data_IF_252522881364
#
_entry.id   IF_252522881364
#
_cell.length_a   1.000
_cell.length_b   1.000
_cell.length_c   1.000
_cell.angle_alpha   90.00
_cell.angle_beta   90.00
_cell.angle_gamma   90.00
#
_symmetry.space_group_name_H-M   'P 1'
#
loop_
_entity.id
_entity.type
_entity.pdbx_description
1 polymer ?
#
# COMPACT_ATOMS: atom_id res chain seq x y z
N UNK A 1 -5.66 -10.28 8.62
CA UNK A 1 -5.87 -11.86 9.20
C UNK A 1 -5.22 -12.39 10.43
N UNK A 2 -4.36 -12.31 10.04
CA UNK A 2 -2.95 -12.75 11.32
C UNK A 2 -3.27 -12.66 13.07
N UNK A 3 -3.25 -11.32 13.13
CA UNK A 3 -3.57 -11.13 14.72
C UNK A 3 -4.86 -11.23 14.97
N UNK A 4 -6.05 -10.69 14.04
CA UNK A 4 -7.40 -11.06 14.65
C UNK A 4 -7.92 -12.74 14.95
N UNK A 5 -6.89 -13.64 14.09
CA UNK A 5 -7.58 -14.76 14.44
C UNK A 5 -6.76 -14.98 15.55
N UNK A 6 -5.29 -14.71 15.80
CA UNK A 6 -4.90 -14.45 17.05
C UNK A 6 -5.16 -14.53 18.50
N UNK A 7 -6.52 -13.59 18.51
CA UNK A 7 -7.08 -12.99 19.28
C UNK A 7 -7.93 -14.09 19.53
N UNK A 8 -8.47 -14.16 18.47
CA UNK A 8 -9.71 -14.75 18.74
C UNK A 8 -9.55 -16.73 19.30
N UNK A 9 -8.69 -17.47 18.74
CA UNK A 9 -8.31 -18.06 19.17
C UNK A 9 -7.62 -18.89 20.52
N UNK A 10 -7.00 -17.53 20.89
CA UNK A 10 -6.65 -17.60 22.19
C UNK A 10 -7.71 -17.10 23.32
N UNK A 11 -9.05 -16.26 22.81
CA UNK A 11 -10.22 -16.04 23.57
C UNK A 11 -10.76 -17.69 23.75
N UNK A 12 -10.68 -18.59 22.78
CA UNK A 12 -10.89 -19.76 22.74
C UNK A 12 -10.16 -20.64 23.64
N UNK A 13 -9.15 -20.28 24.63
CA UNK A 13 -8.34 -21.32 25.37
C UNK A 13 -7.27 -22.01 24.50
N UNK A 14 -7.09 -21.35 23.44
CA UNK A 14 -6.01 -22.18 22.80
C UNK A 14 -4.49 -21.24 23.30
N UNK A 15 -3.42 -22.24 23.16
CA UNK A 15 -2.02 -21.55 23.47
C UNK A 15 -1.61 -21.40 22.21
N UNK A 16 -1.30 -19.49 21.86
CA UNK A 16 -1.14 -19.12 20.64
C UNK A 16 -0.18 -18.75 20.44
N UNK A 17 0.98 -18.52 19.39
CA UNK A 17 1.78 -18.09 18.98
C UNK A 17 1.59 -16.73 17.64
N UNK A 18 2.27 -16.13 17.84
CA UNK A 18 2.61 -15.11 16.20
C UNK A 18 4.03 -15.10 16.12
N UNK A 19 4.04 -15.01 14.54
CA UNK A 19 5.43 -14.98 13.77
C UNK A 19 5.50 -13.94 12.89
N UNK A 20 6.17 -12.84 13.02
CA UNK A 20 6.05 -11.26 12.41
C UNK A 20 7.68 -10.88 12.05
N UNK A 21 7.98 -11.36 10.76
CA UNK A 21 9.63 -10.48 10.27
C UNK A 21 9.78 -9.24 10.54
N UNK A 22 8.52 -8.05 10.97
CA UNK A 22 9.07 -6.77 11.14
C UNK A 22 8.57 -6.59 12.69
N UNK A 23 9.27 -5.38 12.62
CA UNK A 23 9.27 -5.15 14.28
C UNK A 23 7.73 -4.53 14.47
N UNK A 24 6.55 -4.22 14.13
CA UNK A 24 5.57 -4.45 14.32
C UNK A 24 4.44 -5.39 13.79
N UNK A 25 3.49 -5.38 14.85
CA UNK A 25 2.40 -6.31 13.98
C UNK A 25 1.23 -5.32 12.85
N UNK A 26 0.22 -5.71 12.93
CA UNK A 26 -0.83 -5.84 11.67
C UNK A 26 -0.37 -5.81 10.51
N UNK A 27 0.26 -6.16 10.23
CA UNK A 27 0.70 -6.23 8.45
C UNK A 27 0.39 -4.92 7.59
N UNK A 28 -0.03 -5.01 6.73
CA UNK A 28 0.32 -4.15 5.63
C UNK A 28 -0.91 -3.09 5.68
N UNK A 29 -2.34 -3.11 6.06
CA UNK A 29 -3.65 -1.84 6.83
C UNK A 29 -3.06 -1.33 7.63
N UNK A 30 -2.24 -1.73 9.15
CA UNK A 30 -1.92 -1.26 9.62
C UNK A 30 -0.60 0.24 9.71
N UNK A 31 0.08 -0.50 9.00
CA UNK A 31 1.39 -0.06 9.02
C UNK A 31 1.71 0.97 7.67
N UNK A 32 1.51 0.75 6.61
CA UNK A 32 1.91 1.12 5.27
C UNK A 32 0.31 0.73 4.02
N UNK A 33 -0.39 0.64 4.90
CA UNK A 33 -1.62 0.55 3.95
C UNK A 33 -2.95 1.31 4.45
N UNK A 34 -4.01 1.11 4.99
CA UNK A 34 -5.41 1.67 5.24
C UNK A 34 -4.91 2.63 6.57
N UNK A 35 -4.36 2.34 7.28
CA UNK A 35 -4.67 3.52 8.64
C UNK A 35 -3.81 4.65 8.03
N UNK A 36 -2.52 4.13 7.60
CA UNK A 36 -1.56 5.79 6.99
C UNK A 36 -2.38 6.37 6.00
N UNK A 37 -2.62 5.78 4.95
CA UNK A 37 -3.65 6.61 3.99
C UNK A 37 -4.51 7.24 4.45
N UNK A 38 -5.67 6.78 4.95
CA UNK A 38 -6.97 7.14 5.71
C UNK A 38 -6.62 8.71 6.37
N UNK A 39 -5.08 8.22 7.44
CA UNK A 39 -4.62 9.62 8.25
C UNK A 39 -3.87 10.67 7.06
N UNK A 40 -3.62 10.88 5.50
CA UNK A 40 -3.19 11.56 4.91
C UNK A 40 -4.22 11.99 4.61
N UNK A 41 -5.18 11.26 3.94
CA UNK A 41 -6.35 11.11 3.23
C UNK A 41 -7.69 12.43 4.04
N UNK A 42 -7.86 12.70 5.00
CA UNK A 42 -8.28 13.26 5.91
C UNK A 42 -7.03 14.56 6.11
N UNK A 43 -6.10 14.73 6.58
CA UNK A 43 -5.00 15.86 6.56
C UNK A 43 -5.41 16.79 5.42
N UNK A 44 -5.69 16.16 4.10
CA UNK A 44 -5.56 16.82 3.07
C UNK A 44 -7.09 17.20 2.26
N UNK A 45 -7.84 16.03 2.91
CA UNK A 45 -9.43 17.03 2.98
C UNK A 45 -9.51 18.21 2.99
N UNK A 46 -9.23 17.82 4.96
CA UNK A 46 -9.45 19.40 5.74
C UNK A 46 -8.64 20.58 4.85
N UNK A 47 -7.45 20.76 4.32
CA UNK A 47 -7.19 21.63 4.09
C UNK A 47 -7.61 21.85 2.44
N UNK A 48 -7.98 20.98 1.66
CA UNK A 48 -8.64 21.27 0.20
C UNK A 48 -9.83 21.75 0.64
N UNK A 49 -11.15 21.29 1.72
CA UNK A 49 -12.12 22.32 1.82
C UNK A 49 -11.86 23.40 2.37
N UNK A 50 -11.01 24.13 3.24
CA UNK A 50 -10.56 24.90 4.26
C UNK A 50 -10.10 25.88 2.63
N UNK A 51 -9.90 25.54 1.60
CA UNK A 51 -9.59 26.71 0.23
C UNK A 51 -10.69 27.03 -0.63
N UNK A 52 -11.94 25.43 -1.25
CA UNK A 52 -13.00 25.34 -1.76
C UNK A 52 -13.87 25.55 -1.22
N UNK A 53 -14.88 25.04 -0.18
CA UNK A 53 -15.55 24.97 0.72
C UNK A 53 -16.42 26.13 1.60
N UNK A 54 -15.13 26.56 2.29
CA UNK A 54 -15.39 27.66 3.70
C UNK A 54 -16.04 28.49 3.43
N UNK A 55 -16.11 29.60 2.09
CA UNK A 55 -16.01 30.61 1.81
C UNK A 55 -17.84 30.79 1.50
N UNK A 56 -17.96 29.88 0.97
CA UNK A 56 -19.57 29.18 1.02
C UNK A 56 -20.04 29.50 2.32
N UNK A 57 -19.65 28.93 3.50
CA UNK A 57 -20.41 28.80 4.65
C UNK A 57 -19.91 29.98 5.07
N UNK A 58 -19.59 30.97 4.57
CA UNK A 58 -19.02 32.40 5.33
C UNK A 58 -17.85 32.28 5.91
N UNK A 59 -16.97 31.51 5.84
CA UNK A 59 -15.98 30.77 6.59
C UNK A 59 -14.89 31.79 6.14
N UNK A 60 -14.10 32.90 6.34
CA UNK A 60 -13.00 33.22 5.33
C UNK A 60 -11.39 32.66 6.10
N UNK A 61 -10.97 31.99 5.16
CA UNK A 61 -9.99 30.87 5.54
C UNK A 61 -8.90 31.23 4.62
N UNK A 62 -7.10 31.40 4.85
CA UNK A 62 -6.22 31.41 4.03
C UNK A 62 -5.11 30.17 4.80
N UNK A 63 -5.76 29.08 4.50
CA UNK A 63 -4.79 28.26 4.99
C UNK A 63 -3.49 27.76 3.91
N UNK A 64 -2.52 27.36 5.07
CA UNK A 64 -1.30 26.86 4.70
C UNK A 64 -1.02 25.32 5.46
N UNK A 65 -0.73 24.30 4.53
CA UNK A 65 0.09 23.38 5.23
C UNK A 65 1.31 22.96 5.26
N UNK A 66 1.73 22.28 6.00
CA UNK A 66 2.95 21.59 6.54
C UNK A 66 3.06 20.17 6.25
N UNK A 67 3.65 19.71 5.17
CA UNK A 67 3.86 18.30 4.91
C UNK A 67 4.25 17.53 6.09
N UNK A 68 4.97 18.32 6.26
CA UNK A 68 6.10 17.31 7.49
C UNK A 68 5.46 17.10 8.88
N UNK A 69 4.75 17.69 9.03
CA UNK A 69 3.71 17.81 10.12
C UNK A 69 2.67 16.73 9.99
N UNK A 70 1.94 17.04 8.72
CA UNK A 70 0.78 15.68 8.42
C UNK A 70 2.02 14.16 8.34
N UNK A 71 2.69 14.35 8.09
CA UNK A 71 3.82 12.79 7.81
C UNK A 71 3.79 12.14 9.25
N UNK A 72 3.91 12.84 9.80
CA UNK A 72 4.30 12.69 11.68
C UNK A 72 2.89 13.00 12.16
N UNK A 73 1.68 13.36 11.73
CA UNK A 73 0.53 13.26 12.40
C UNK A 73 0.33 11.98 11.80
N UNK A 74 0.50 11.18 10.81
CA UNK A 74 0.56 9.79 10.28
C UNK A 74 1.12 8.84 10.82
N UNK A 75 2.45 9.07 11.38
CA UNK A 75 3.63 8.48 11.98
C UNK A 75 2.58 7.99 13.36
N UNK A 76 2.05 9.21 14.20
CA UNK A 76 1.95 8.65 15.22
C UNK A 76 0.72 8.05 15.35
N UNK A 77 -0.25 8.00 14.62
CA UNK A 77 -1.62 7.28 14.17
C UNK A 77 -1.35 6.20 14.34
N UNK A 78 -0.62 5.36 13.22
CA UNK A 78 0.23 4.47 13.28
C UNK A 78 0.57 3.83 14.73
N UNK A 79 1.65 4.30 15.21
CA UNK A 79 2.60 3.70 16.29
C UNK A 79 1.47 3.73 17.65
N UNK A 80 0.13 4.59 17.43
CA UNK A 80 -0.61 4.61 18.80
C UNK A 80 -1.06 3.29 18.74
N UNK A 81 -2.02 2.96 17.25
CA UNK A 81 -2.63 1.54 17.12
C UNK A 81 -1.58 0.28 17.22
N UNK A 82 0.13 0.18 16.80
CA UNK A 82 0.31 -1.00 17.14
C UNK A 82 0.74 -0.96 18.36
N UNK A 83 0.85 -0.24 19.11
CA UNK A 83 1.05 -0.10 20.92
C UNK A 83 -0.05 -0.53 21.54
N UNK A 84 -1.31 0.20 20.56
CA UNK A 84 -3.05 -0.79 21.35
C UNK A 84 -2.60 -2.51 20.90
N UNK A 85 -2.53 -2.86 19.68
CA UNK A 85 -2.14 -4.41 18.87
C UNK A 85 -0.99 -5.27 20.07
N UNK A 86 -0.27 -4.48 20.78
CA UNK A 86 1.12 -5.03 21.15
C UNK A 86 0.68 -4.99 22.75
N UNK A 87 -0.26 -4.24 23.56
CA UNK A 87 -1.46 -4.27 24.72
C UNK A 87 -2.21 -5.49 24.40
N UNK A 88 -3.04 -5.65 23.17
CA UNK A 88 -4.01 -6.73 22.92
C UNK A 88 -3.12 -8.19 23.03
N UNK A 89 -1.99 -8.04 22.21
CA UNK A 89 -1.04 -9.69 22.75
C UNK A 89 -1.14 -10.26 23.73
N UNK A 90 -0.18 -8.77 24.73
CA UNK A 90 0.12 -9.40 26.13
C UNK A 90 -1.13 -9.23 26.64
N UNK A 91 -2.54 -9.15 26.17
CA UNK A 91 -3.45 -9.05 27.63
C UNK A 91 -4.25 -10.16 26.92
N UNK A 92 -4.21 -10.71 25.57
CA UNK A 92 -4.70 -12.10 25.80
C UNK A 92 -3.45 -13.27 25.62
N UNK A 93 -2.33 -13.00 26.00
CA UNK A 93 -1.07 -14.01 26.26
C UNK A 93 -0.57 -14.85 25.22
N UNK A 94 -0.53 -14.19 24.21
CA UNK A 94 -0.18 -14.46 22.63
C UNK A 94 1.14 -14.31 22.51
N UNK A 95 1.93 -15.36 22.37
CA UNK A 95 3.41 -15.20 22.58
C UNK A 95 3.92 -14.83 21.01
N UNK A 96 4.77 -13.49 21.06
CA UNK A 96 5.55 -12.92 19.84
C UNK A 96 6.50 -13.28 19.18
N UNK A 97 7.11 -13.58 18.18
CA UNK A 97 7.94 -13.97 17.59
C UNK A 97 8.46 -13.24 16.89
N UNK A 98 9.68 -12.05 17.13
CA UNK A 98 10.35 -11.64 15.41
C UNK A 98 11.26 -12.21 14.88
N UNK A 99 10.75 -12.47 13.59
CA UNK A 99 12.01 -13.10 12.33
C UNK A 99 11.25 -14.09 11.73
N UNK A 100 11.59 -14.62 10.71
CA UNK A 100 11.23 -14.82 8.87
C UNK A 100 10.49 -16.05 9.67
N UNK A 101 9.31 -16.82 9.43
CA UNK A 101 9.07 -17.89 9.71
C UNK A 101 8.86 -19.02 8.60
N UNK A 102 9.57 -20.58 8.67
CA UNK A 102 9.76 -21.43 7.46
C UNK A 102 9.28 -22.62 8.64
N UNK A 103 8.30 -23.24 7.22
CA UNK A 103 7.84 -24.50 7.59
C UNK A 103 9.18 -25.15 7.18
N UNK A 104 9.01 -26.21 8.04
CA UNK A 104 9.77 -27.68 8.00
C UNK A 104 9.20 -28.71 7.59
N UNK A 105 10.06 -29.79 7.20
CA UNK A 105 9.13 -30.90 6.22
C UNK A 105 8.28 -32.18 7.83
N UNK A 106 8.94 -31.59 9.03
CA UNK A 106 7.88 -32.25 10.14
C UNK A 106 6.75 -31.40 10.34
N UNK A 107 6.31 -29.86 10.02
CA UNK A 107 5.17 -29.17 10.13
C UNK A 107 6.02 -28.38 11.02
N UNK A 108 6.94 -28.22 11.74
CA UNK A 108 7.16 -27.51 12.77
C UNK A 108 7.23 -26.05 11.82
N UNK A 109 7.58 -25.15 13.00
CA UNK A 109 8.35 -23.70 12.50
C UNK A 109 9.18 -23.08 12.57
N UNK A 110 10.51 -23.10 12.19
CA UNK A 110 11.43 -22.47 12.29
C UNK A 110 11.41 -20.88 11.85
N UNK A 111 11.58 -20.57 13.33
CA UNK A 111 11.82 -18.52 13.39
C UNK A 111 13.11 -18.18 13.13
N UNK A 112 13.66 -17.66 12.08
CA UNK A 112 15.04 -17.08 11.66
C UNK A 112 15.33 -15.60 12.19
N UNK A 113 15.65 -15.02 13.46
CA UNK A 113 15.56 -13.96 14.05
C UNK A 113 17.23 -14.10 13.38
N UNK A 114 17.72 -12.67 13.43
CA UNK A 114 19.10 -12.17 12.91
C UNK A 114 20.73 -12.82 13.02
N UNK A 115 20.56 -13.66 14.14
CA UNK A 115 21.70 -14.36 14.54
C UNK A 115 21.38 -15.96 15.02
N UNK A 116 20.49 -15.95 15.66
CA UNK A 116 19.35 -17.07 16.24
C UNK A 116 18.38 -17.79 15.39
N UNK A 117 17.99 -19.40 15.70
CA UNK A 117 17.61 -20.07 15.34
C UNK A 117 16.41 -20.83 16.45
N UNK A 118 15.12 -20.39 16.65
CA UNK A 118 14.29 -20.84 17.07
C UNK A 118 12.94 -22.05 16.32
N UNK A 119 13.02 -22.88 16.64
CA UNK A 119 12.25 -24.30 16.21
C UNK A 119 10.75 -23.97 17.39
N UNK A 120 9.73 -24.44 16.55
CA UNK A 120 8.42 -23.67 17.37
C UNK A 120 7.74 -25.04 16.75
N UNK A 121 7.17 -26.08 17.72
CA UNK A 121 6.00 -27.06 17.50
C UNK A 121 4.72 -26.40 17.92
N UNK A 122 3.94 -26.56 16.67
CA UNK A 122 2.40 -26.32 16.48
C UNK A 122 1.81 -27.37 16.04
N UNK A 123 0.53 -27.54 16.82
CA UNK A 123 -0.72 -28.63 16.67
C UNK A 123 -1.68 -27.92 15.22
N UNK A 124 -1.50 -27.01 14.64
CA UNK A 124 -1.98 -26.25 14.18
C UNK A 124 -1.40 -25.10 13.25
N UNK A 125 -0.95 -24.55 12.22
CA UNK A 125 -0.28 -23.73 11.60
C UNK A 125 -1.27 -22.69 10.65
N UNK A 126 -1.33 -21.48 11.03
CA UNK A 126 -2.31 -20.60 10.13
C UNK A 126 -1.24 -19.69 9.36
N UNK A 127 -1.23 -19.56 8.10
CA UNK A 127 -0.20 -19.18 6.94
C UNK A 127 -0.96 -17.74 6.90
N UNK A 128 -0.73 -16.33 7.59
CA UNK A 128 -1.24 -15.51 6.93
C UNK A 128 -0.47 -14.12 6.74
N UNK A 129 0.76 -14.40 5.69
CA UNK A 129 1.53 -13.96 5.40
C UNK A 129 1.22 -12.59 4.36
N UNK A 130 0.27 -12.44 4.30
CA UNK A 130 -0.14 -11.00 3.38
C UNK A 130 0.11 -11.04 1.75
N UNK A 131 0.37 -9.60 1.50
CA UNK A 131 0.89 -9.55 0.27
C UNK A 131 1.54 -8.67 0.12
N UNK A 132 2.48 -8.12 -1.11
CA UNK A 132 3.35 -7.54 -1.36
C UNK A 132 2.55 -6.58 -2.87
N UNK A 133 3.25 -5.15 -2.71
CA UNK A 133 3.22 -4.64 -4.43
C UNK A 133 3.86 -5.64 -5.26
N UNK A 134 2.92 -5.23 -6.45
CA UNK A 134 3.74 -5.83 -7.79
C UNK A 134 4.74 -4.96 -8.28
N UNK A 135 5.57 -4.88 -9.07
CA UNK A 135 6.51 -3.99 -9.23
C UNK A 135 6.75 -4.85 -10.91
N UNK A 136 6.23 -4.58 -12.01
CA UNK A 136 6.86 -5.41 -13.08
C UNK A 136 7.94 -5.12 -13.47
N UNK A 137 8.70 -5.95 -14.61
CA UNK A 137 10.31 -5.89 -14.92
C UNK A 137 10.58 -4.51 -15.85
N UNK A 138 9.67 -3.89 -16.40
CA UNK A 138 9.68 -3.00 -17.32
C UNK A 138 10.02 -1.38 -16.15
N UNK A 139 10.11 -1.65 -14.85
CA UNK A 139 10.20 -0.55 -13.98
C UNK A 139 11.19 -0.52 -13.63
N UNK A 140 12.31 0.02 -13.37
CA UNK A 140 13.39 0.64 -12.65
C UNK A 140 13.18 1.38 -10.96
N UNK A 141 12.80 0.18 -10.58
CA UNK A 141 11.87 0.62 -9.67
C UNK A 141 13.34 1.03 -8.11
N UNK A 142 13.25 2.10 -7.89
CA UNK A 142 14.43 2.50 -6.71
C UNK A 142 13.92 3.12 -5.38
N UNK A 143 12.66 3.03 -5.26
CA UNK A 143 11.58 3.00 -3.98
C UNK A 143 12.59 4.86 -3.20
N UNK A 144 13.23 5.78 -4.85
CA UNK A 144 13.18 6.67 -4.06
C UNK A 144 12.48 7.69 -4.99
N UNK A 145 12.48 7.40 -6.32
CA UNK A 145 11.70 8.39 -7.04
C UNK A 145 10.45 7.53 -7.90
N UNK A 146 10.67 6.47 -8.34
CA UNK A 146 10.16 5.28 -8.49
C UNK A 146 9.59 4.77 -7.18
N UNK A 147 8.30 5.12 -6.95
CA UNK A 147 7.75 4.08 -5.37
C UNK A 147 6.67 3.33 -5.33
N UNK A 148 6.60 2.91 -4.20
CA UNK A 148 5.00 1.81 -4.21
C UNK A 148 4.60 2.77 -3.59
N UNK A 149 3.05 2.48 -2.86
CA UNK A 149 2.48 3.03 -1.67
C UNK A 149 3.03 3.09 -0.61
N UNK A 150 4.15 2.11 0.00
CA UNK A 150 4.91 2.49 1.15
C UNK A 150 5.59 3.27 1.39
N UNK A 151 6.29 3.45 0.39
CA UNK A 151 7.24 4.61 0.09
C UNK A 151 6.56 6.25 -0.03
N UNK A 152 5.18 6.25 -0.96
CA UNK A 152 4.58 7.20 -0.84
C UNK A 152 4.04 7.56 0.43
N UNK A 153 3.68 7.08 1.33
CA UNK A 153 3.27 7.11 2.50
C UNK A 153 4.29 8.12 3.34
N UNK A 154 5.76 8.22 3.23
CA UNK A 154 6.30 8.52 3.91
C UNK A 154 7.79 9.31 3.04
N UNK A 155 6.88 10.35 1.56
CA UNK A 155 7.68 10.87 1.26
C UNK A 155 8.33 11.98 2.65
N UNK A 156 9.16 12.87 2.23
CA UNK A 156 9.90 14.15 2.93
C UNK A 156 9.05 15.31 2.57
N UNK A 157 8.95 15.61 1.14
CA UNK A 157 8.16 16.30 0.58
C UNK A 157 6.47 16.33 0.06
N UNK A 158 6.18 16.94 -0.21
CA UNK A 158 4.40 16.84 -1.25
C UNK A 158 5.31 17.20 -2.69
N UNK A 159 5.34 15.94 -3.91
CA UNK A 159 5.50 16.15 -5.28
C UNK A 159 4.51 17.39 -6.08
N UNK A 160 5.23 18.16 -6.91
CA UNK A 160 4.80 19.11 -7.58
C UNK A 160 4.43 18.15 -8.73
N UNK A 161 4.99 17.22 -9.14
CA UNK A 161 4.28 16.24 -10.21
C UNK A 161 4.36 14.91 -9.99
N UNK A 162 3.34 14.28 -9.96
CA UNK A 162 3.19 12.61 -9.50
C UNK A 162 2.64 11.88 -10.89
N UNK A 163 3.43 10.70 -11.74
CA UNK A 163 2.74 9.84 -12.62
C UNK A 163 2.30 8.73 -11.88
N UNK A 164 1.26 8.08 -11.98
CA UNK A 164 0.42 6.94 -11.35
C UNK A 164 0.25 6.02 -12.42
N UNK A 165 1.17 4.47 -12.07
CA UNK A 165 0.85 3.55 -13.32
C UNK A 165 -0.20 2.49 -12.01
N UNK A 166 -1.20 2.10 -12.81
CA UNK A 166 -2.33 1.55 -12.14
C UNK A 166 -3.15 2.62 -11.87
N UNK A 167 -4.67 2.73 -12.33
CA UNK A 167 -6.04 3.49 -12.06
C UNK A 167 -6.73 2.90 -10.90
N UNK A 168 -5.88 1.82 -10.11
CA UNK A 168 -6.74 0.93 -8.78
C UNK A 168 -7.09 2.23 -7.54
N UNK A 169 -7.62 1.42 -6.50
CA UNK A 169 -7.92 2.54 -5.77
C UNK A 169 -6.69 3.00 -4.60
N UNK A 170 -5.29 2.19 -4.62
CA UNK A 170 -3.98 2.83 -3.61
C UNK A 170 -3.58 4.07 -4.51
N UNK A 171 -3.41 3.85 -5.54
CA UNK A 171 -3.38 4.98 -6.74
C UNK A 171 -4.07 6.19 -6.65
N UNK A 172 -5.14 5.94 -7.02
CA UNK A 172 -6.31 7.40 -6.94
C UNK A 172 -5.86 7.47 -5.17
N UNK A 173 -6.78 6.92 -4.19
CA UNK A 173 -6.26 7.54 -3.12
C UNK A 173 -4.98 8.23 -2.64
N UNK A 174 -3.92 7.81 -2.90
CA UNK A 174 -2.66 8.54 -2.79
C UNK A 174 -2.41 9.30 -3.89
N UNK A 175 -3.12 9.43 -4.78
CA UNK A 175 -3.40 10.88 -5.90
C UNK A 175 -3.87 11.71 -5.45
N UNK A 176 -5.05 11.22 -4.48
CA UNK A 176 -6.12 12.43 -4.47
C UNK A 176 -5.35 13.21 -3.04
N UNK A 177 -4.18 12.66 -2.17
CA UNK A 177 -3.66 13.56 -1.17
C UNK A 177 -2.76 14.42 -2.02
N UNK A 178 -2.16 13.53 -2.85
CA UNK A 178 -0.84 14.72 -3.16
C UNK A 178 -1.84 16.15 -4.13
N UNK A 179 -3.00 15.52 -4.98
CA UNK A 179 -3.82 16.64 -6.07
C UNK A 179 -4.28 17.62 -4.80
N UNK A 180 -5.30 17.36 -3.93
CA UNK A 180 -5.11 18.24 -2.59
C UNK A 180 -4.02 19.45 -2.13
N UNK A 181 -3.12 18.69 -2.45
CA UNK A 181 -2.13 19.50 -1.51
C UNK A 181 -1.47 20.29 -2.98
N UNK A 182 -1.49 20.09 -4.09
CA UNK A 182 -1.48 20.78 -5.21
C UNK A 182 -0.75 20.06 -6.36
N UNK A 183 -0.33 18.93 -6.07
CA UNK A 183 0.11 18.13 -7.23
C UNK A 183 -0.47 18.09 -8.37
N UNK A 184 0.27 18.09 -9.35
CA UNK A 184 -0.10 17.65 -11.07
C UNK A 184 -0.41 16.20 -11.01
N UNK A 185 -1.13 15.37 -11.07
CA UNK A 185 -1.61 13.79 -11.39
C UNK A 185 -1.66 13.14 -12.47
N UNK A 186 -1.07 12.32 -13.02
CA UNK A 186 -1.09 12.06 -14.21
C UNK A 186 -1.06 10.23 -13.86
N UNK A 187 -2.20 9.75 -14.49
CA UNK A 187 -2.83 8.22 -14.47
C UNK A 187 -2.54 7.10 -15.92
N UNK A 188 -1.69 6.41 -16.37
CA UNK A 188 -1.60 5.60 -16.92
C UNK A 188 -2.06 4.18 -16.47
N UNK A 189 -3.07 3.71 -17.32
CA UNK A 189 -3.71 2.25 -16.97
C UNK A 189 -3.81 1.94 -18.54
N UNK A 190 -3.45 0.48 -18.51
CA UNK A 190 -3.88 -0.18 -19.49
C UNK A 190 -5.58 -0.82 -19.94
N UNK A 191 -6.16 -0.45 -19.16
CA UNK A 191 -7.84 -0.35 -18.81
C UNK A 191 -7.89 0.41 -19.65
N UNK A 192 -9.26 0.78 -20.21
CA UNK A 192 -10.02 1.90 -20.77
C UNK A 192 -11.03 2.29 -19.53
N UNK A 193 -10.94 1.65 -18.19
CA UNK A 193 -11.36 2.73 -16.98
C UNK A 193 -11.35 2.30 -15.88
N UNK A 194 -11.07 3.23 -14.75
CA UNK A 194 -10.55 3.10 -13.63
C UNK A 194 -11.12 2.40 -12.58
N UNK A 195 -10.60 1.99 -11.64
CA UNK A 195 -11.45 0.79 -10.34
C UNK A 195 -11.66 -0.56 -11.22
N UNK A 196 -11.68 -0.83 -12.43
CA UNK A 196 -12.37 -1.96 -13.54
C UNK A 196 -12.73 -2.94 -12.76
N UNK A 197 -12.80 -3.41 -11.94
CA UNK A 197 -12.92 -4.46 -10.91
C UNK A 197 -14.62 -4.32 -10.46
N UNK A 198 -15.03 -2.81 -10.26
CA UNK A 198 -16.20 -2.68 -9.20
C UNK A 198 -17.04 -2.29 -10.73
N UNK A 199 -18.14 -1.84 -10.62
CA UNK A 199 -19.23 -1.37 -11.37
C UNK A 199 -18.09 -0.34 -12.11
N UNK A 200 -18.90 -0.35 -13.55
CA UNK A 200 -18.74 0.83 -14.63
C UNK A 200 -19.15 2.14 -14.18
N UNK A 201 -20.63 1.91 -13.42
CA UNK A 201 -20.99 3.69 -13.23
C UNK A 201 -19.89 4.45 -12.41
N UNK A 202 -19.90 3.44 -11.20
CA UNK A 202 -18.80 3.74 -10.22
C UNK A 202 -17.37 4.57 -10.48
N UNK A 203 -16.49 3.98 -11.26
CA UNK A 203 -15.63 4.23 -11.78
C UNK A 203 -15.75 5.40 -12.91
N UNK A 204 -17.02 5.64 -13.89
CA UNK A 204 -17.11 6.61 -14.42
C UNK A 204 -17.19 8.36 -13.80
N UNK A 205 -17.89 7.99 -12.54
CA UNK A 205 -18.36 8.93 -11.17
C UNK A 205 -17.11 9.33 -10.85
N UNK A 206 -16.84 8.40 -10.60
CA UNK A 206 -15.04 9.07 -9.54
C UNK A 206 -14.00 9.35 -10.49
N UNK A 207 -14.16 9.04 -12.13
CA UNK A 207 -13.45 9.74 -13.40
C UNK A 207 -13.73 10.91 -12.80
N UNK A 208 -14.90 11.38 -13.40
CA UNK A 208 -15.52 12.79 -13.56
C UNK A 208 -15.45 13.67 -11.98
N UNK A 209 -15.80 13.07 -10.54
CA UNK A 209 -15.13 13.97 -9.79
C UNK A 209 -13.22 14.02 -9.39
N UNK A 210 -12.60 13.09 -9.80
CA UNK A 210 -11.56 13.19 -9.88
C UNK A 210 -10.58 13.97 -10.78
N UNK A 211 -11.23 14.48 -12.11
CA UNK A 211 -11.13 14.80 -12.83
C UNK A 211 -11.44 16.58 -12.78
N UNK A 212 -12.42 16.50 -12.53
CA UNK A 212 -12.68 18.24 -12.30
C UNK A 212 -12.64 19.01 -10.99
N UNK A 213 -12.47 18.24 -9.84
CA UNK A 213 -12.37 18.70 -8.98
C UNK A 213 -10.76 18.48 -8.38
N UNK A 214 -9.99 17.68 -8.81
CA UNK A 214 -8.70 17.65 -8.27
C UNK A 214 -7.47 17.59 -9.75
N UNK A 215 -8.29 17.85 -10.90
CA UNK A 215 -7.62 18.39 -11.90
C UNK A 215 -6.59 16.98 -12.28
N UNK A 216 -7.10 15.95 -12.23
CA UNK A 216 -6.71 14.19 -12.63
C UNK A 216 -6.38 13.96 -14.07
N UNK A 217 -5.30 13.82 -14.60
CA UNK A 217 -4.99 13.50 -16.32
C UNK A 217 -4.93 11.98 -16.24
N UNK A 218 -6.02 11.27 -16.65
CA UNK A 218 -6.35 9.77 -17.06
C UNK A 218 -5.86 9.57 -18.40
N UNK A 219 -4.65 8.55 -18.82
CA UNK A 219 -4.19 7.94 -19.61
C UNK A 219 -4.56 6.99 -19.37
N UNK A 220 -5.98 6.35 -20.23
CA UNK A 220 -6.24 4.96 -19.88
C UNK A 220 -6.35 4.28 -22.03
N UNK A 221 -6.28 2.95 -21.46
CA UNK A 221 -6.07 2.66 -22.49
C UNK A 221 -4.37 2.72 -23.44
N UNK A 222 -3.60 2.57 -22.18
CA UNK A 222 -2.45 3.14 -22.53
C UNK A 222 -1.26 2.20 -21.58
N UNK A 223 -0.41 1.59 -22.51
CA UNK A 223 0.88 0.60 -22.00
C UNK A 223 1.59 0.90 -22.06
N UNK A 224 1.96 1.08 -20.70
CA UNK A 224 3.41 1.46 -19.94
C UNK A 224 4.82 0.82 -20.65
N UNK A 225 5.34 0.70 -21.27
CA UNK A 225 6.79 0.06 -22.02
C UNK A 225 7.95 0.48 -21.09
N UNK A 226 8.14 1.94 -20.52
CA UNK A 226 9.17 1.74 -19.51
C UNK A 226 9.09 2.95 -18.11
N UNK A 227 9.94 2.80 -16.98
CA UNK A 227 9.56 3.90 -16.03
C UNK A 227 11.02 3.78 -15.95
N UNK A 228 11.70 5.32 -15.84
CA UNK A 228 13.37 5.53 -15.19
C UNK A 228 13.50 6.43 -14.49
N UNK A 229 14.23 6.66 -14.12
CA UNK A 229 14.88 8.03 -13.14
C UNK A 229 15.67 8.54 -14.52
N UNK A 230 15.72 9.84 -14.70
CA UNK A 230 16.58 10.79 -15.81
C UNK A 230 16.69 12.17 -15.50
N UNK A 231 17.92 12.58 -15.12
CA UNK A 231 18.06 13.32 -14.83
C UNK A 231 17.34 14.16 -13.58
N UNK A 232 17.05 13.85 -12.51
CA UNK A 232 16.20 13.67 -11.28
C UNK A 232 14.87 13.46 -11.28
N UNK A 233 14.63 13.20 -12.55
CA UNK A 233 13.08 13.24 -12.40
C UNK A 233 12.76 11.59 -13.49
N UNK A 234 11.41 11.51 -13.03
CA UNK A 234 10.81 10.18 -13.61
C UNK A 234 10.59 10.62 -15.09
N UNK A 235 10.61 9.58 -16.12
CA UNK A 235 10.26 9.56 -17.38
C UNK A 235 9.74 7.90 -17.05
N UNK A 236 8.19 8.32 -18.19
CA UNK A 236 7.52 7.70 -18.16
C UNK A 236 6.82 7.78 -20.19
N UNK A 237 6.92 6.02 -20.11
CA UNK A 237 6.93 5.73 -21.70
C UNK A 237 5.61 5.23 -22.06
N UNK A 238 4.91 5.63 -22.60
CA UNK A 238 3.75 4.71 -22.63
C UNK A 238 3.23 4.52 -24.55
N UNK A 239 2.71 3.87 -25.03
CA UNK A 239 1.82 3.42 -25.96
C UNK A 239 0.38 3.92 -26.01
N UNK A 240 -0.73 4.73 -26.57
CA UNK A 240 -1.98 4.76 -26.18
C UNK A 240 -2.38 3.24 -27.60
N UNK A 241 -3.89 3.42 -27.80
CA UNK A 241 -4.33 2.13 -28.31
C UNK A 241 -3.95 2.35 -29.76
N UNK A 242 -3.76 3.00 -30.05
CA UNK A 242 -3.53 3.53 -31.78
C UNK A 242 -2.00 3.28 -32.00
N UNK A 243 -1.39 3.46 -30.46
CA UNK A 243 0.63 2.67 -31.22
C UNK A 243 1.19 4.31 -31.02
N UNK A 244 0.16 5.65 -30.75
CA UNK A 244 0.90 7.05 -30.10
C UNK A 244 1.68 6.89 -29.24
N UNK A 245 3.14 7.36 -29.11
CA UNK A 245 4.34 7.45 -28.35
C UNK A 245 3.72 8.39 -27.34
N UNK A 246 3.55 8.09 -25.87
CA UNK A 246 3.44 9.32 -25.48
C UNK A 246 4.62 9.52 -24.23
N UNK A 247 5.38 10.42 -24.04
CA UNK A 247 6.35 10.83 -22.17
C UNK A 247 5.70 11.84 -22.09
N UNK A 248 5.93 10.98 -20.71
CA UNK A 248 5.70 11.79 -19.44
C UNK A 248 7.10 11.96 -18.36
N UNK A 249 7.20 13.32 -17.94
CA UNK A 249 7.89 13.59 -16.63
C UNK A 249 7.73 14.52 -15.12
N UNK A 250 7.73 13.61 -14.26
CA UNK A 250 7.06 13.72 -13.18
C UNK A 250 8.31 13.87 -11.81
N UNK A 251 8.02 14.05 -10.65
CA UNK A 251 9.22 14.51 -9.66
C UNK A 251 9.53 12.78 -9.18
N UNK A 252 8.20 12.40 -9.11
CA UNK A 252 7.90 10.68 -8.77
C UNK A 252 7.12 10.20 -9.55
N UNK A 253 7.22 8.76 -9.57
CA UNK A 253 6.38 7.85 -10.08
C UNK A 253 5.60 6.71 -9.06
N UNK A 254 4.72 6.66 -9.05
CA UNK A 254 3.76 5.92 -8.01
C UNK A 254 3.38 4.39 -8.96
N UNK A 255 3.88 3.01 -8.50
CA UNK A 255 3.43 1.88 -9.09
C UNK A 255 2.72 1.47 -8.36
N UNK A 256 1.12 1.86 -8.49
CA UNK A 256 0.23 0.55 -7.94
C UNK A 256 -0.96 0.07 -8.47
N UNK A 257 -0.18 -0.88 -9.75
CA UNK A 257 -0.31 -1.99 -10.76
C UNK A 257 -1.36 -3.42 -10.18
N UNK A 258 -1.49 -3.61 -8.49
CA UNK A 258 -1.47 -4.69 -7.81
C UNK A 258 -0.77 -4.64 -6.70
N UNK A 259 -1.00 -6.31 -6.18
CA UNK A 259 -0.37 -6.35 -5.00
C UNK A 259 -0.23 -8.21 -5.45
N UNK A 260 0.38 -8.94 -4.95
CA UNK A 260 0.73 -10.26 -4.92
C UNK A 260 1.01 -10.99 -3.39
N UNK A 261 0.18 -12.01 -3.39
CA UNK A 261 0.57 -13.15 -1.87
C UNK A 261 1.96 -12.92 -1.68
N UNK A 262 2.21 -12.87 -0.91
CA UNK A 262 3.50 -13.38 0.33
C UNK A 262 3.93 -14.56 0.72
N UNK A 263 4.34 -15.61 -0.60
CA UNK A 263 4.82 -17.02 -0.19
C UNK A 263 5.76 -17.61 -0.57
N UNK A 264 6.97 -16.90 -0.54
CA UNK A 264 8.23 -16.89 -1.34
C UNK A 264 9.01 -17.45 0.14
N UNK A 265 10.13 -18.41 0.52
CA UNK A 265 10.74 -18.21 1.39
C UNK A 265 9.79 -19.07 2.53
N UNK A 266 8.74 -19.35 2.51
CA UNK A 266 7.29 -20.04 3.46
C UNK A 266 7.88 -21.67 3.79
N UNK A 267 8.57 -22.15 2.96
CA UNK A 267 8.73 -23.92 2.71
C UNK A 267 7.50 -24.63 2.75
N UNK A 268 6.70 -23.75 2.02
CA UNK A 268 5.23 -24.51 1.43
C UNK A 268 6.02 -26.04 0.65
N UNK A 269 6.19 -26.02 0.04
CA UNK A 269 7.17 -27.03 -1.06
C UNK A 269 7.52 -28.42 0.32
N UNK A 270 7.65 -27.93 1.38
CA UNK A 270 8.05 -29.02 2.35
C UNK A 270 6.77 -29.72 2.87
N UNK A 271 5.59 -29.48 2.42
CA UNK A 271 4.56 -29.58 3.19
C UNK A 271 3.45 -30.55 2.37
N UNK A 272 3.75 -30.16 1.21
CA UNK A 272 3.20 -30.34 -0.28
C UNK A 272 2.04 -29.46 -0.77
N UNK A 273 2.34 -28.16 -0.41
CA UNK A 273 1.15 -27.13 -0.21
C UNK A 273 1.38 -26.71 -1.47
N UNK A 274 0.17 -26.85 -2.39
CA UNK A 274 0.13 -26.18 -3.96
C UNK A 274 -0.01 -24.70 -3.61
N UNK A 275 0.68 -23.91 -4.74
CA UNK A 275 -0.19 -22.15 -5.08
C UNK A 275 -0.34 -22.33 -6.73
N UNK A 276 -1.47 -21.58 -6.78
CA UNK A 276 -1.34 -21.23 -8.15
C UNK A 276 -0.48 -20.41 -9.22
N UNK A 277 -0.72 -20.01 -10.49
CA UNK A 277 0.27 -19.27 -11.55
C UNK A 277 0.52 -18.03 -10.79
N UNK A 278 -0.45 -17.39 -9.93
CA UNK A 278 -0.18 -16.03 -9.07
C UNK A 278 0.63 -16.22 -7.90
N UNK A 279 0.68 -17.32 -7.33
CA UNK A 279 1.32 -17.70 -5.92
C UNK A 279 0.64 -17.75 -4.82
N UNK A 280 -1.06 -17.97 -4.99
CA UNK A 280 -2.05 -18.15 -3.61
C UNK A 280 -2.11 -19.35 -3.58
N UNK A 281 -2.14 -19.48 -2.61
CA UNK A 281 -1.93 -20.99 -1.57
C UNK A 281 -3.59 -21.50 -2.24
N UNK A 282 -3.95 -22.56 -2.76
CA UNK A 282 -4.82 -23.51 -3.07
C UNK A 282 -5.31 -24.15 -1.73
N UNK A 283 -6.78 -23.36 -1.88
CA UNK A 283 -7.59 -24.37 -0.45
C UNK A 283 -8.93 -24.85 -0.89
#
# INVERSE_FOLDING_TARGET
GGYVCAIRSSQLGMKVAIIEKYNSLGGTCLNVGCIPSKSLLESSELYHKANTEFLEHGIKASPKFDFSKMVSRKSKVVKENSEGLNFLMKKNKISVFHGLGKLTKTGDIEVLCDDDKKTLKAKNVVIATGSKPIIPSFIDFDKKRIISSTEALSLKECPKTLSIIGAGVIGLELGSVFARLGAKVKVFDFSDSIISYMDKSLGDELKKVLTNHLNFEFNLSNKVQSVKTVGGKVEVISHDKDGGEIKDKSDYCLVSVGRKPFTEGLGLENLTIDVDERGRIIV
#
